data_IF_774711396742
#
_entry.id   IF_774711396742
#
_cell.length_a   1.000
_cell.length_b   1.000
_cell.length_c   1.000
_cell.angle_alpha   90.00
_cell.angle_beta   90.00
_cell.angle_gamma   90.00
#
_symmetry.space_group_name_H-M   'P 1'
#
loop_
_entity.id
_entity.type
_entity.pdbx_description
1 polymer ?
#
# COMPACT_ATOMS: atom_id res chain seq x y z
N UNK A 1 9.14 20.12 11.75
CA UNK A 1 10.15 19.83 10.70
C UNK A 1 9.51 18.41 10.32
N UNK A 2 9.54 17.93 9.30
CA UNK A 2 9.41 16.70 8.68
C UNK A 2 11.18 16.13 8.87
N UNK A 3 11.37 14.60 9.50
CA UNK A 3 12.50 14.03 9.20
C UNK A 3 12.29 12.29 8.57
N UNK A 4 11.54 12.13 8.26
CA UNK A 4 10.86 10.67 7.61
C UNK A 4 9.80 10.83 6.89
N UNK A 5 9.40 9.76 5.86
CA UNK A 5 8.69 9.08 4.93
C UNK A 5 7.87 7.77 5.18
N UNK A 6 6.69 7.34 5.67
CA UNK A 6 6.15 5.79 5.61
C UNK A 6 5.47 5.54 4.31
N UNK A 7 5.51 4.48 3.37
CA UNK A 7 4.93 4.41 2.05
C UNK A 7 4.21 3.14 2.60
N UNK A 8 2.70 3.57 2.15
CA UNK A 8 1.97 2.03 1.84
C UNK A 8 2.37 1.41 0.63
N UNK A 9 1.96 -0.09 0.55
CA UNK A 9 2.50 -0.94 -0.37
C UNK A 9 1.53 -0.92 -2.15
N UNK A 10 0.51 -1.49 -1.19
CA UNK A 10 -0.32 -1.65 -2.72
C UNK A 10 -0.77 -1.02 -3.42
N UNK A 11 -0.62 -0.74 -4.84
CA UNK A 11 -1.29 1.18 -5.45
C UNK A 11 -0.44 2.03 -5.41
N UNK A 12 0.25 1.76 -3.99
CA UNK A 12 0.94 3.38 -3.67
C UNK A 12 2.44 2.62 -4.57
N UNK A 13 3.26 1.70 -3.79
CA UNK A 13 4.62 1.29 -4.58
C UNK A 13 4.77 0.11 -5.56
N UNK A 14 3.68 -0.93 -5.52
CA UNK A 14 3.61 -1.90 -6.62
C UNK A 14 2.15 -1.92 -6.79
N UNK A 15 1.97 -2.29 -8.34
CA UNK A 15 0.77 -2.59 -9.15
C UNK A 15 0.08 -3.69 -8.63
N UNK A 16 -1.08 -4.16 -8.40
CA UNK A 16 -1.64 -5.15 -7.77
C UNK A 16 -2.25 -6.03 -9.28
N UNK A 17 -1.80 -5.67 -10.68
CA UNK A 17 -1.62 -6.32 -11.79
C UNK A 17 -1.56 -7.99 -11.88
N UNK A 18 -0.57 -7.83 -11.53
CA UNK A 18 0.34 -9.42 -11.25
C UNK A 18 -0.61 -10.34 -9.95
N UNK A 19 -0.61 -9.75 -8.69
CA UNK A 19 -1.22 -10.17 -7.80
C UNK A 19 -2.96 -10.73 -8.03
N UNK A 20 -3.75 -9.71 -8.54
CA UNK A 20 -5.40 -10.05 -8.90
C UNK A 20 -5.03 -11.13 -10.48
N UNK A 21 -4.28 -10.61 -11.23
CA UNK A 21 -3.98 -11.68 -12.10
C UNK A 21 -3.97 -12.87 -11.89
N UNK A 22 -2.63 -13.23 -11.03
CA UNK A 22 -2.51 -14.83 -10.42
C UNK A 22 -3.88 -15.40 -9.92
N UNK A 23 -4.58 -14.30 -9.09
CA UNK A 23 -5.95 -15.02 -8.69
C UNK A 23 -6.59 -15.13 -9.54
N UNK A 24 -7.12 -14.83 -10.57
CA UNK A 24 -7.64 -15.11 -11.50
C UNK A 24 -7.64 -16.07 -12.63
N UNK A 25 -6.00 -16.54 -12.81
CA UNK A 25 -5.62 -17.69 -12.76
C UNK A 25 -6.12 -18.91 -12.61
N UNK A 26 -5.78 -18.73 -11.25
CA UNK A 26 -5.96 -19.60 -10.06
C UNK A 26 -7.18 -20.03 -9.89
N UNK A 27 -8.45 -19.15 -10.17
CA UNK A 27 -9.19 -19.09 -10.09
C UNK A 27 -10.25 -19.71 -11.09
N UNK A 28 -9.64 -19.25 -12.15
CA UNK A 28 -9.81 -20.10 -14.14
C UNK A 28 -11.20 -18.75 -14.02
N UNK A 29 -10.70 -17.67 -14.05
CA UNK A 29 -11.61 -16.53 -14.25
C UNK A 29 -10.80 -15.57 -15.49
N UNK A 30 -11.97 -15.10 -16.00
CA UNK A 30 -10.61 -13.95 -17.18
C UNK A 30 -10.02 -13.10 -16.15
N UNK A 31 -8.92 -12.35 -16.20
CA UNK A 31 -8.14 -11.50 -15.52
C UNK A 31 -9.14 -9.96 -15.78
N UNK A 32 -9.37 -9.58 -16.93
CA UNK A 32 -10.56 -8.21 -16.94
C UNK A 32 -11.71 -8.72 -16.18
N UNK A 33 -12.06 -9.83 -16.15
CA UNK A 33 -13.76 -9.67 -15.36
C UNK A 33 -13.10 -9.35 -13.60
N UNK A 34 -12.43 -10.15 -12.95
CA UNK A 34 -11.75 -10.17 -11.77
C UNK A 34 -11.11 -8.88 -11.66
N UNK A 35 -10.52 -8.00 -12.19
CA UNK A 35 -10.25 -6.48 -12.36
C UNK A 35 -11.61 -5.64 -12.35
N UNK A 36 -13.09 -5.77 -13.28
CA UNK A 36 -13.56 -5.41 -13.10
C UNK A 36 -14.60 -4.94 -11.46
N UNK A 37 -14.53 -6.63 -10.94
CA UNK A 37 -15.23 -6.63 -9.96
C UNK A 37 -14.59 -6.14 -8.91
N UNK A 38 -13.10 -6.08 -8.71
CA UNK A 38 -12.37 -5.57 -7.84
C UNK A 38 -12.96 -3.86 -7.74
N UNK A 39 -12.59 -2.91 -8.68
CA UNK A 39 -13.07 -2.19 -9.04
C UNK A 39 -14.49 -1.83 -8.54
N UNK A 40 -15.35 -2.55 -8.83
CA UNK A 40 -16.68 -2.81 -8.46
C UNK A 40 -16.85 -2.67 -7.42
N UNK A 41 -16.64 -3.39 -6.39
CA UNK A 41 -16.22 -3.80 -4.64
C UNK A 41 -15.77 -2.43 -4.16
N UNK A 42 -14.88 -1.79 -4.76
CA UNK A 42 -13.80 -0.55 -4.43
C UNK A 42 -14.72 0.73 -3.89
N UNK A 43 -15.39 1.05 -5.35
CA UNK A 43 -16.42 1.94 -5.53
C UNK A 43 -17.59 1.90 -4.69
N UNK A 44 -18.19 0.38 -3.96
CA UNK A 44 -18.90 0.66 -2.43
C UNK A 44 -18.51 0.43 -1.11
N UNK A 45 -16.80 0.90 -1.25
CA UNK A 45 -16.00 1.25 -0.26
C UNK A 45 -16.01 -0.59 0.65
N UNK A 46 -15.87 -1.53 -0.33
CA UNK A 46 -15.62 -3.22 -0.26
C UNK A 46 -13.82 -3.09 0.18
N UNK A 47 -13.82 -4.15 0.65
CA UNK A 47 -12.48 -5.09 0.81
C UNK A 47 -12.24 -5.51 -0.50
N UNK A 48 -11.09 -5.38 -1.18
CA UNK A 48 -11.10 -5.94 -2.94
C UNK A 48 -10.98 -7.26 -2.84
N UNK A 49 -11.05 -8.73 -1.76
CA UNK A 49 -10.97 -9.46 -1.58
C UNK A 49 -12.67 -10.08 -2.12
N UNK A 50 -13.35 -9.38 -1.73
CA UNK A 50 -15.14 -9.56 -1.65
C UNK A 50 -15.07 -9.44 -2.99
N UNK A 51 -14.31 -9.27 -4.33
CA UNK A 51 -14.37 -9.57 -5.67
C UNK A 51 -14.07 -11.37 -6.23
N UNK A 52 -13.69 -11.43 -5.16
CA UNK A 52 -13.58 -13.19 -4.97
C UNK A 52 -14.84 -13.54 -4.82
N UNK A 53 -15.26 -13.38 -3.49
CA UNK A 53 -16.35 -13.65 -3.01
C UNK A 53 -18.18 -13.44 -3.70
N UNK A 54 -17.72 -12.29 -5.01
CA UNK A 54 -19.04 -12.05 -5.60
C UNK A 54 -19.08 -12.96 -6.99
N UNK A 55 -17.75 -13.52 -7.09
CA UNK A 55 -17.83 -15.04 -8.49
C UNK A 55 -17.91 -16.63 -7.79
N UNK A 56 -17.54 -16.36 -5.89
CA UNK A 56 -17.32 -17.88 -5.42
C UNK A 56 -17.66 -17.03 -4.43
N UNK A 57 -19.28 -17.49 -3.77
CA UNK A 57 -19.69 -16.67 -1.91
C UNK A 57 -19.19 -17.68 -1.16
N UNK A 58 -18.46 -19.01 -1.67
CA UNK A 58 -18.06 -20.04 -0.41
C UNK A 58 -16.92 -20.03 -0.01
N UNK A 59 -16.39 -19.25 -1.15
CA UNK A 59 -14.16 -19.19 -1.04
C UNK A 59 -14.16 -18.84 0.00
N UNK A 60 -13.12 -19.80 0.93
CA UNK A 60 -12.31 -19.81 1.75
C UNK A 60 -10.71 -19.30 1.16
N UNK A 61 -10.73 -17.56 1.37
CA UNK A 61 -9.64 -17.01 0.51
C UNK A 61 -7.50 -17.37 1.57
N UNK A 62 -8.67 -17.66 2.54
CA UNK A 62 -7.05 -18.41 3.52
C UNK A 62 -6.64 -19.52 2.98
N UNK A 63 -7.31 -20.88 2.92
CA UNK A 63 -7.17 -21.66 2.46
C UNK A 63 -6.59 -22.04 0.76
N UNK A 64 -7.30 -21.04 -0.04
CA UNK A 64 -6.72 -21.08 -1.53
C UNK A 64 -5.77 -20.05 -1.58
N UNK A 65 -5.20 -19.37 -0.60
CA UNK A 65 -4.02 -18.74 -0.29
C UNK A 65 -2.92 -19.84 -0.07
N UNK A 66 -3.08 -20.49 1.20
CA UNK A 66 -2.12 -21.80 1.39
C UNK A 66 -2.10 -22.95 0.52
N UNK A 67 -3.27 -22.66 -0.71
CA UNK A 67 -3.33 -24.27 -1.96
C UNK A 67 -2.43 -23.96 -2.57
N UNK A 68 -2.69 -22.21 -3.28
CA UNK A 68 -1.54 -21.82 -3.99
C UNK A 68 -0.37 -21.51 -3.55
N UNK A 69 0.41 -21.25 -2.49
CA UNK A 69 1.59 -21.81 -1.95
C UNK A 69 1.92 -22.61 -1.99
N UNK A 70 1.33 -24.14 -1.32
CA UNK A 70 1.76 -25.45 -1.82
C UNK A 70 2.21 -25.90 -3.55
N UNK A 71 1.63 -25.26 -4.37
CA UNK A 71 1.29 -25.53 -5.57
C UNK A 71 2.38 -24.55 -6.63
N UNK A 72 3.37 -23.72 -5.30
CA UNK A 72 3.83 -23.02 -6.21
C UNK A 72 3.64 -21.95 -7.03
N UNK A 73 2.78 -21.51 -7.05
CA UNK A 73 1.74 -20.26 -7.79
C UNK A 73 0.85 -19.25 -6.23
N UNK A 74 2.59 -18.97 -5.74
CA UNK A 74 2.41 -17.86 -4.80
C UNK A 74 2.10 -16.94 -4.88
N UNK A 75 2.78 -15.99 -4.30
CA UNK A 75 2.99 -14.05 -4.42
C UNK A 75 4.25 -14.27 -4.87
N UNK A 76 4.23 -13.47 -6.06
CA UNK A 76 5.41 -12.91 -6.87
C UNK A 76 5.92 -11.52 -7.00
N UNK A 77 6.53 -11.13 -6.98
CA UNK A 77 6.92 -9.46 -7.01
C UNK A 77 8.48 -9.35 -7.65
N UNK A 78 8.36 -8.45 -8.74
CA UNK A 78 9.49 -8.93 -9.81
C UNK A 78 9.52 -7.04 -9.78
N UNK A 79 10.60 -6.28 -10.21
CA UNK A 79 11.07 -4.74 -10.51
C UNK A 79 9.89 -4.41 -10.95
N UNK A 80 9.40 -5.00 -12.42
CA UNK A 80 8.48 -4.59 -13.52
C UNK A 80 7.00 -4.53 -12.77
N UNK A 81 6.62 -4.86 -11.50
CA UNK A 81 5.62 -4.41 -10.63
C UNK A 81 5.66 -3.00 -9.78
N UNK A 82 6.63 -2.86 -9.72
CA UNK A 82 6.77 -1.30 -9.11
C UNK A 82 6.60 -0.27 -9.94
N UNK A 83 6.13 0.84 -9.95
CA UNK A 83 5.44 2.24 -10.50
C UNK A 83 6.79 2.34 -10.53
N UNK A 84 7.34 3.20 -11.91
CA UNK A 84 8.08 3.70 -12.53
C UNK A 84 9.09 4.99 -11.54
N UNK A 85 7.99 5.54 -10.65
CA UNK A 85 9.06 6.83 -9.82
C UNK A 85 9.05 6.49 -8.36
N UNK A 86 8.99 5.10 -7.65
CA UNK A 86 9.44 4.50 -6.74
C UNK A 86 10.85 4.79 -6.37
N UNK A 87 11.51 3.75 -7.04
CA UNK A 87 12.94 3.74 -6.80
C UNK A 87 13.71 5.62 -7.45
N UNK A 88 13.44 6.60 -7.96
CA UNK A 88 13.48 7.84 -7.97
C UNK A 88 13.14 8.65 -7.00
N UNK A 89 11.83 8.61 -6.67
CA UNK A 89 10.98 8.89 -5.52
C UNK A 89 11.89 8.93 -3.94
N UNK A 90 12.36 7.30 -3.32
CA UNK A 90 12.14 6.95 -2.61
C UNK A 90 14.18 7.25 -2.93
N UNK A 91 14.77 6.64 -3.72
CA UNK A 91 16.42 7.31 -3.62
C UNK A 91 16.35 8.99 -3.37
N UNK A 92 15.51 9.64 -3.89
CA UNK A 92 15.73 11.61 -4.12
C UNK A 92 15.35 11.66 -2.43
N UNK A 93 14.48 11.16 -1.52
CA UNK A 93 14.11 11.34 -0.17
C UNK A 93 15.00 11.33 0.05
N UNK A 94 15.75 9.49 0.34
CA UNK A 94 16.92 9.67 1.00
C UNK A 94 18.15 10.35 1.07
N UNK A 95 18.29 10.71 -0.29
CA UNK A 95 19.38 11.65 -0.92
C UNK A 95 19.40 12.96 0.03
N UNK A 96 18.14 13.39 0.13
CA UNK A 96 17.93 14.84 1.04
C UNK A 96 18.00 14.61 2.41
N UNK A 97 17.64 13.27 2.94
CA UNK A 97 18.72 13.19 4.41
C UNK A 97 17.16 12.57 4.98
N UNK A 98 16.10 12.43 4.23
CA UNK A 98 14.89 11.53 5.27
C UNK A 98 15.00 10.27 5.65
N UNK A 99 14.09 9.80 6.31
CA UNK A 99 14.90 8.56 6.72
C UNK A 99 12.72 7.89 5.77
N UNK A 100 13.22 6.49 5.28
CA UNK A 100 12.08 6.18 4.27
C UNK A 100 11.87 4.60 4.91
N UNK A 101 10.97 4.59 5.27
CA UNK A 101 10.16 3.64 5.70
C UNK A 101 8.81 2.72 4.55
N UNK A 102 9.11 1.74 4.19
CA UNK A 102 7.58 1.03 3.69
C UNK A 102 6.97 0.28 4.58
N UNK A 103 5.75 0.43 5.09
CA UNK A 103 5.00 -0.10 5.57
C UNK A 103 3.24 -0.17 5.19
N UNK A 104 2.83 -1.40 4.95
CA UNK A 104 1.41 -1.55 4.37
C UNK A 104 0.89 -2.68 5.12
N UNK A 105 -0.52 -3.14 4.52
CA UNK A 105 -1.27 -4.26 4.83
C UNK A 105 -0.69 -5.39 3.56
N UNK A 106 0.41 -6.12 4.22
CA UNK A 106 0.73 -7.40 3.00
C UNK A 106 1.29 -8.53 4.05
N UNK A 107 0.74 -9.73 3.61
CA UNK A 107 1.69 -10.81 4.19
C UNK A 107 3.23 -10.82 4.30
N UNK A 108 3.70 -11.75 5.14
CA UNK A 108 5.03 -11.65 5.77
C UNK A 108 5.78 -11.83 4.41
N UNK A 109 5.40 -12.80 3.54
CA UNK A 109 6.13 -13.34 2.22
C UNK A 109 5.96 -12.62 1.80
N UNK A 110 5.18 -10.82 1.20
CA UNK A 110 5.67 -9.73 0.88
C UNK A 110 6.75 -9.40 0.91
N UNK A 111 6.72 -9.23 2.18
CA UNK A 111 7.77 -8.08 2.88
C UNK A 111 9.00 -9.00 2.70
N UNK A 112 9.19 -10.06 2.81
CA UNK A 112 10.59 -10.82 2.17
C UNK A 112 10.77 -10.50 0.38
N UNK A 113 9.92 -10.44 -0.39
CA UNK A 113 10.03 -10.32 -1.95
C UNK A 113 10.16 -8.57 -1.94
N UNK A 114 9.91 -7.56 -1.21
CA UNK A 114 10.45 -6.15 -0.89
C UNK A 114 11.85 -6.13 -0.55
N UNK A 115 11.75 -6.92 0.41
CA UNK A 115 13.57 -6.70 0.95
C UNK A 115 14.69 -7.22 -0.32
N UNK A 116 13.86 -8.09 -0.87
CA UNK A 116 14.78 -8.97 -2.00
C UNK A 116 15.04 -8.00 -3.67
N UNK A 117 14.56 -7.41 -3.36
CA UNK A 117 14.12 -5.72 -4.98
C UNK A 117 15.14 -5.02 -4.45
N UNK A 118 15.91 -5.12 -2.89
CA UNK A 118 16.48 -3.96 -2.67
C UNK A 118 16.02 -2.29 -2.54
N UNK A 119 14.75 -2.02 -2.27
CA UNK A 119 14.41 -0.72 -2.65
C UNK A 119 15.13 0.12 -1.88
N UNK A 120 15.21 1.76 -2.48
CA UNK A 120 16.14 2.78 -1.48
C UNK A 120 15.25 2.92 -0.09
N UNK A 121 15.08 1.91 0.75
CA UNK A 121 14.69 2.01 2.31
C UNK A 121 15.22 1.93 3.39
N UNK A 122 15.04 2.52 4.58
CA UNK A 122 15.95 2.33 5.47
C UNK A 122 15.14 0.81 6.42
N UNK A 123 14.04 0.84 6.01
CA UNK A 123 12.72 -0.16 6.70
C UNK A 123 11.82 -1.01 5.88
N UNK A 124 11.30 -1.76 5.77
CA UNK A 124 10.22 -2.34 5.08
C UNK A 124 9.64 -3.75 6.18
N UNK A 125 8.58 -3.26 6.11
CA UNK A 125 7.41 -4.04 7.34
C UNK A 125 6.66 -4.50 6.82
N UNK A 126 5.46 -5.75 7.25
CA UNK A 126 4.03 -5.27 6.71
C UNK A 126 3.61 -6.02 7.95
N UNK A 127 2.08 -5.29 7.82
CA UNK A 127 0.75 -6.37 9.11
C UNK A 127 1.18 -7.52 9.14
N UNK A 128 1.34 -8.31 8.35
CA UNK A 128 1.47 -9.66 8.81
C UNK A 128 2.56 -10.15 9.48
N UNK A 129 4.04 -9.35 9.77
CA UNK A 129 5.18 -9.44 10.36
C UNK A 129 4.19 -8.72 11.58
N UNK A 130 3.81 -8.02 11.78
CA UNK A 130 3.71 -7.01 13.02
C UNK A 130 2.39 -7.73 13.60
N UNK A 131 1.40 -8.47 13.00
CA UNK A 131 0.48 -8.89 13.46
C UNK A 131 -0.54 -7.57 13.73
N UNK A 132 -0.62 -6.75 13.21
CA UNK A 132 -1.28 -6.15 13.27
C UNK A 132 -1.42 -5.20 12.20
N UNK A 133 -2.85 -4.32 11.41
CA UNK A 133 -3.04 -4.31 10.28
C UNK A 133 -3.77 -2.29 9.99
N UNK A 134 -3.40 -1.56 9.10
CA UNK A 134 -4.18 -0.78 8.86
C UNK A 134 -5.97 -1.11 9.06
N UNK A 135 -6.60 -0.30 9.64
CA UNK A 135 -6.61 0.84 9.85
C UNK A 135 -6.49 0.95 11.67
N UNK A 136 -5.61 -0.08 12.02
CA UNK A 136 -5.65 0.11 13.85
C UNK A 136 -4.54 1.10 13.69
N UNK A 137 -4.51 2.24 15.20
CA UNK A 137 -3.68 3.00 15.55
C UNK A 137 -2.42 2.31 15.67
N UNK A 138 -2.55 1.06 16.63
CA UNK A 138 -1.10 0.51 16.43
C UNK A 138 -0.45 0.29 15.52
N UNK A 139 -1.03 0.00 14.50
CA UNK A 139 0.00 -0.28 12.80
C UNK A 139 0.51 1.06 12.84
N UNK A 140 0.05 2.48 13.00
CA UNK A 140 0.82 3.71 13.08
C UNK A 140 2.18 3.90 14.00
N UNK A 141 1.35 3.55 15.34
CA UNK A 141 2.34 3.85 16.58
C UNK A 141 3.77 2.66 16.00
N UNK A 142 3.69 1.82 15.58
CA UNK A 142 4.76 0.53 15.47
C UNK A 142 5.37 1.62 14.29
N UNK A 143 4.47 1.90 12.73
CA UNK A 143 5.34 3.05 11.95
C UNK A 143 6.11 3.96 12.49
N UNK A 144 5.87 4.97 13.54
CA UNK A 144 6.79 5.88 14.11
C UNK A 144 7.84 5.56 14.93
N UNK A 145 8.02 4.10 15.37
CA UNK A 145 8.87 3.37 16.28
C UNK A 145 9.84 2.84 14.87
N UNK A 146 9.79 2.35 13.45
CA UNK A 146 10.38 2.15 12.25
C UNK A 146 11.16 3.55 11.92
N UNK A 147 10.06 4.27 12.20
CA UNK A 147 10.68 5.48 11.09
C UNK A 147 11.59 6.65 12.46
N UNK A 148 11.76 6.17 13.93
CA UNK A 148 12.65 6.29 14.31
C UNK A 148 12.49 8.21 14.84
N UNK A 149 11.21 8.23 14.73
CA UNK A 149 11.08 10.00 14.85
C UNK A 149 9.28 9.88 15.54
N UNK A 150 9.09 11.23 15.86
CA UNK A 150 7.71 11.39 16.10
C UNK A 150 6.30 11.40 15.44
N UNK A 151 5.37 10.82 16.31
CA UNK A 151 4.34 10.96 14.73
C UNK A 151 4.02 12.00 13.81
N UNK A 152 4.22 13.24 14.36
CA UNK A 152 4.05 14.79 13.75
C UNK A 152 5.39 15.20 12.86
N UNK A 153 6.18 14.06 12.75
CA UNK A 153 7.65 14.03 11.99
C UNK A 153 7.84 13.18 10.98
N UNK A 154 6.62 12.44 11.13
CA UNK A 154 6.15 11.82 9.68
C UNK A 154 5.54 12.05 8.75
N UNK A 155 5.34 11.83 7.66
CA UNK A 155 4.43 11.82 6.42
C UNK A 155 4.17 10.08 5.98
N UNK A 156 3.02 9.84 5.89
CA UNK A 156 2.33 8.80 5.58
C UNK A 156 2.13 8.92 4.47
N UNK A 157 1.80 7.78 3.43
CA UNK A 157 1.64 8.18 1.88
C UNK A 157 1.29 7.24 1.41
N UNK A 158 0.14 7.14 1.20
CA UNK A 158 -0.83 5.93 0.62
C UNK A 158 -1.82 6.53 -0.49
N UNK A 159 -3.01 5.86 -0.93
CA UNK A 159 -3.84 5.83 -2.16
C UNK A 159 -4.67 5.44 -1.67
N UNK A 160 -5.25 4.92 -0.48
CA UNK A 160 -6.65 4.20 0.44
C UNK A 160 -6.99 5.32 1.17
N UNK A 161 -7.86 6.16 1.45
CA UNK A 161 -8.43 7.38 2.54
C UNK A 161 -8.60 6.89 3.67
N UNK A 162 -9.15 5.75 4.25
CA UNK A 162 -9.57 5.20 4.98
C UNK A 162 -8.61 4.31 5.85
N UNK A 163 -7.76 3.93 4.78
CA UNK A 163 -6.84 3.30 5.60
C UNK A 163 -5.66 3.85 5.59
N UNK A 164 -5.58 4.60 5.25
CA UNK A 164 -3.88 5.21 5.02
C UNK A 164 -3.87 7.09 5.73
N UNK A 165 -5.07 7.97 5.45
CA UNK A 165 -4.82 9.03 5.05
C UNK A 165 -5.70 9.99 6.59
N UNK A 166 -6.79 9.28 6.80
CA UNK A 166 -8.08 9.41 7.92
C UNK A 166 -7.13 8.59 9.46
N UNK A 167 -6.57 7.02 9.69
CA UNK A 167 -5.98 6.78 10.65
C UNK A 167 -4.62 7.15 10.85
N UNK A 168 -4.17 7.47 10.16
CA UNK A 168 -2.51 8.15 10.22
C UNK A 168 -2.70 9.54 10.76
N UNK A 169 -3.60 10.26 10.45
CA UNK A 169 -3.69 11.96 10.97
C UNK A 169 -4.30 11.38 12.51
N UNK A 170 -5.06 10.68 12.64
CA UNK A 170 -6.05 10.36 14.10
C UNK A 170 -4.49 10.20 14.58
N UNK A 171 -3.50 9.39 14.33
CA UNK A 171 -2.24 8.84 15.17
C UNK A 171 -1.31 9.64 15.24
N UNK A 172 -1.56 11.36 14.69
CA UNK A 172 -0.85 12.53 14.55
C UNK A 172 0.12 12.21 13.88
N UNK A 173 0.02 12.07 12.38
CA UNK A 173 1.40 11.51 11.47
C UNK A 173 0.66 12.60 10.30
N UNK A 174 1.37 13.38 9.71
CA UNK A 174 1.34 13.86 8.57
C UNK A 174 0.94 13.07 7.44
N UNK A 175 0.06 13.35 6.04
CA UNK A 175 0.04 12.58 5.32
C UNK A 175 -0.11 13.00 4.11
N UNK A 176 0.22 11.78 3.26
CA UNK A 176 0.18 12.81 1.82
C UNK A 176 -0.66 11.56 0.59
N UNK A 177 -1.95 12.05 0.18
CA UNK A 177 -2.60 11.33 -0.47
C UNK A 177 -2.42 10.82 -2.13
N UNK A 178 -2.25 10.07 -2.51
CA UNK A 178 -1.64 9.42 -3.63
C UNK A 178 -2.95 8.87 -4.36
N UNK A 179 -2.77 10.01 -5.86
CA UNK A 179 -3.99 9.73 -6.35
C UNK A 179 -3.96 8.35 -7.59
N UNK A 180 -3.57 6.95 -7.41
CA UNK A 180 -2.96 6.34 -8.10
C UNK A 180 -3.74 4.79 -7.54
N UNK A 181 -4.14 3.62 -8.45
CA UNK A 181 -5.23 2.46 -8.17
C UNK A 181 -6.49 3.53 -7.91
N UNK A 182 -7.14 1.95 -7.77
CA UNK A 182 -8.89 2.05 -7.74
C UNK A 182 -9.37 3.00 -6.39
N UNK A 183 -8.88 2.50 -5.10
CA UNK A 183 -8.98 3.74 -3.90
C UNK A 183 -8.89 4.73 -4.66
N UNK A 184 -6.98 5.39 -4.72
CA UNK A 184 -7.00 6.40 -4.91
C UNK A 184 -7.53 7.69 -6.07
N UNK A 185 -8.12 6.83 -6.97
CA UNK A 185 -8.04 7.53 -8.24
C UNK A 185 -10.09 7.36 -7.82
N UNK A 186 -10.74 6.45 -7.30
CA UNK A 186 -12.40 6.64 -7.23
C UNK A 186 -12.71 7.22 -5.78
N UNK A 187 -12.06 7.44 -4.66
CA UNK A 187 -11.62 8.33 -3.78
C UNK A 187 -11.21 9.81 -3.44
N UNK A 188 -11.15 10.11 -4.64
CA UNK A 188 -9.86 11.16 -4.35
C UNK A 188 -10.47 12.71 -3.63
N UNK A 189 -11.38 12.55 -3.99
CA UNK A 189 -12.45 13.63 -3.65
C UNK A 189 -13.68 13.56 -2.39
N UNK A 190 -13.10 12.99 -2.06
CA UNK A 190 -13.90 12.42 -0.52
C UNK A 190 -13.42 13.65 0.82
N UNK A 191 -13.99 13.66 1.70
CA UNK A 191 -14.03 14.81 2.92
C UNK A 191 -12.17 13.93 3.35
N UNK A 192 -12.30 12.34 3.42
CA UNK A 192 -10.80 12.00 3.76
C UNK A 192 -9.24 12.42 3.29
N UNK A 193 -9.86 12.41 1.91
CA UNK A 193 -8.39 12.63 0.77
C UNK A 193 -8.44 13.72 0.95
N UNK A 194 -9.43 14.60 0.99
CA UNK A 194 -8.85 16.28 0.76
C UNK A 194 -8.25 16.51 2.83
N UNK A 195 -8.99 15.86 3.73
CA UNK A 195 -8.18 16.31 4.83
C UNK A 195 -6.30 15.64 5.08
N UNK A 196 -5.94 15.08 3.39
CA UNK A 196 -4.98 14.80 3.70
C UNK A 196 -3.44 16.61 3.41
N UNK A 197 -2.79 16.57 4.49
CA UNK A 197 -1.76 17.77 4.20
C UNK A 197 -1.24 17.79 2.83
N UNK A 198 -0.72 16.80 1.74
CA UNK A 198 -0.68 16.95 0.53
C UNK A 198 -1.54 15.57 -0.30
N UNK A 199 -2.00 16.16 -1.69
CA UNK A 199 -2.32 15.52 -2.40
C UNK A 199 -1.47 15.74 -3.65
N UNK A 200 -1.30 14.51 -4.40
CA UNK A 200 0.06 13.83 -5.48
C UNK A 200 -0.60 12.89 -6.01
N UNK A 201 -0.15 13.13 -7.49
CA UNK A 201 -0.40 12.60 -8.35
C UNK A 201 0.64 11.64 -8.50
N UNK A 202 1.80 11.49 -7.97
CA UNK A 202 3.28 11.10 -8.48
C UNK A 202 3.56 10.95 -7.16
N UNK A 203 4.50 10.14 -7.15
CA UNK A 203 5.80 9.92 -5.78
C UNK A 203 7.17 11.21 -6.10
N UNK A 204 6.81 11.52 -7.54
CA UNK A 204 8.12 12.18 -7.62
C UNK A 204 7.40 14.19 -7.02
N UNK A 205 6.18 14.17 -7.15
CA UNK A 205 5.98 15.36 -6.20
C UNK A 205 6.60 15.80 -4.60
N UNK A 206 6.30 14.48 -4.50
CA UNK A 206 7.17 14.72 -2.46
C UNK A 206 8.67 15.08 -2.82
N UNK A 207 9.26 15.13 -4.05
CA UNK A 207 10.76 15.82 -4.15
C UNK A 207 10.65 17.34 -4.08
N UNK A 208 9.40 18.08 -4.82
CA UNK A 208 9.33 19.59 -5.31
C UNK A 208 8.56 19.94 -3.89
N UNK A 209 8.09 19.46 -2.96
CA UNK A 209 7.24 20.05 -1.26
C UNK A 209 8.14 20.25 -0.54
N UNK A 210 8.16 21.78 -0.07
CA UNK A 210 8.68 22.01 1.44
C UNK A 210 8.06 21.41 2.28
N UNK A 211 8.75 20.71 3.02
CA UNK A 211 8.21 19.99 4.32
C UNK A 211 8.85 20.69 5.88
N UNK A 212 9.33 21.96 5.38
CA UNK A 212 9.86 22.97 6.32
C UNK A 212 9.46 22.74 8.47
#
# INVERSE_FOLDING_TARGET
MVTAFAFDIGETLVRDDRYWGRWADWLDIPRHTLSALVGAVVAQGRDNADALRMLRPDIDTAAEYDAREAAGKGEELEEGDLYPDVRPALGGLRAAGFRVVIAGNQTSKMGELLRALDLPADRIVTSGEWGVAKPDPEFFARVAEAAEAAPHQIVYVGDHPANDVEPARAAGLRTAHLRRGPWGNLWADTPEAEAADWRIDSLHDLLAVDFG
#
